data_IF_601756537543
#
_entry.id   IF_601756537543
#
_cell.length_a   1.000
_cell.length_b   1.000
_cell.length_c   1.000
_cell.angle_alpha   90.00
_cell.angle_beta   90.00
_cell.angle_gamma   90.00
#
_symmetry.space_group_name_H-M   'P 1'
#
loop_
_entity.id
_entity.type
_entity.pdbx_description
1 polymer ?
#
# COMPACT_ATOMS: atom_id res chain seq x y z
N UNK A 1 11.68 10.98 14.69
CA UNK A 1 9.93 11.15 14.10
C UNK A 1 9.13 9.71 15.00
N UNK A 2 7.83 9.95 15.03
CA UNK A 2 6.91 9.70 15.66
C UNK A 2 6.31 8.76 14.60
N UNK A 3 6.00 7.63 15.13
CA UNK A 3 4.70 6.58 14.47
C UNK A 3 3.42 6.88 14.84
N UNK A 4 2.35 6.60 14.16
CA UNK A 4 0.68 7.77 14.32
C UNK A 4 -0.09 5.92 13.60
N UNK A 5 -1.17 5.74 13.85
CA UNK A 5 -1.88 4.97 13.47
C UNK A 5 -3.27 6.15 12.92
N UNK A 6 -3.80 6.05 11.81
CA UNK A 6 -4.59 6.25 11.05
C UNK A 6 -5.68 5.34 10.90
N UNK A 7 -7.03 5.44 11.49
CA UNK A 7 -8.24 4.67 10.87
C UNK A 7 -8.83 5.18 9.71
N UNK A 8 -8.85 4.76 8.26
CA UNK A 8 -10.01 4.70 7.60
C UNK A 8 -11.06 4.01 7.93
N UNK A 9 -12.31 4.74 7.05
CA UNK A 9 -12.93 3.84 6.92
C UNK A 9 -13.86 3.70 5.35
N UNK A 10 -14.25 3.04 4.66
CA UNK A 10 -14.72 3.06 2.79
C UNK A 10 -16.24 3.01 3.29
N UNK A 11 -16.93 3.80 2.92
CA UNK A 11 -17.63 3.98 2.79
C UNK A 11 -18.82 3.72 1.75
N UNK A 12 -17.82 3.14 0.39
CA UNK A 12 -18.43 2.91 -1.00
C UNK A 12 -17.81 2.28 -1.28
N UNK A 13 -18.22 1.56 -2.79
CA UNK A 13 -17.19 1.02 -3.47
C UNK A 13 -16.03 1.27 -4.27
N UNK A 14 -15.17 0.41 -4.75
CA UNK A 14 -13.53 0.87 -4.73
C UNK A 14 -12.97 0.23 -5.78
N UNK A 15 -12.35 0.87 -6.73
CA UNK A 15 -12.18 0.25 -8.19
C UNK A 15 -10.49 0.69 -8.20
N UNK A 16 -9.89 0.72 -7.43
CA UNK A 16 -8.09 0.61 -7.11
C UNK A 16 -8.36 0.30 -6.20
N UNK A 17 -7.14 -1.03 -5.88
CA UNK A 17 -6.58 -1.23 -5.07
C UNK A 17 -5.68 -0.53 -3.81
N UNK A 18 -6.16 -0.62 -2.22
CA UNK A 18 -5.92 0.46 -1.65
C UNK A 18 -3.98 0.28 -1.27
N UNK A 19 -3.17 1.31 -1.82
CA UNK A 19 -2.05 1.13 -1.89
C UNK A 19 -1.24 2.26 -1.59
N UNK A 20 -0.20 2.41 -0.94
CA UNK A 20 0.54 4.03 -0.26
C UNK A 20 0.59 4.95 -1.65
N UNK A 21 1.32 4.11 -2.34
CA UNK A 21 1.73 5.30 -3.34
C UNK A 21 0.63 5.92 -4.23
N UNK A 22 -0.63 5.44 -4.25
CA UNK A 22 -1.72 5.62 -4.85
C UNK A 22 -2.27 7.01 -3.68
N UNK A 23 -2.43 6.50 -2.10
CA UNK A 23 -3.10 7.57 -0.79
C UNK A 23 -2.03 8.61 -1.12
N UNK A 24 -1.20 8.26 -1.16
CA UNK A 24 0.02 9.52 -1.21
C UNK A 24 0.00 10.36 -2.08
N UNK A 25 -0.20 9.76 -3.42
CA UNK A 25 -0.88 10.95 -4.93
C UNK A 25 -1.92 11.54 -4.27
N UNK A 26 -3.07 11.36 -3.46
CA UNK A 26 -3.78 12.00 -3.32
C UNK A 26 -3.67 12.88 -2.13
N UNK A 27 -3.22 12.69 -1.32
CA UNK A 27 -2.46 13.22 -0.38
C UNK A 27 -1.51 14.43 -0.85
N UNK A 28 -0.64 14.73 -1.66
CA UNK A 28 -0.18 15.50 -2.72
C UNK A 28 -1.07 16.64 -3.00
N UNK A 29 -1.98 16.05 -4.01
CA UNK A 29 -3.27 16.78 -4.54
C UNK A 29 -4.41 17.44 -3.41
N UNK A 30 -4.60 16.66 -2.32
CA UNK A 30 -5.29 17.88 -1.57
C UNK A 30 -4.09 18.78 -0.92
N UNK A 31 -2.73 18.78 -0.51
CA UNK A 31 -1.83 19.44 -0.41
C UNK A 31 -1.82 20.81 -1.03
N UNK A 32 -1.54 20.21 -2.17
CA UNK A 32 -1.40 21.43 -3.66
C UNK A 32 -2.53 22.32 -3.48
N UNK A 33 -4.19 21.75 -3.28
CA UNK A 33 -5.45 22.32 -3.49
C UNK A 33 -5.75 23.45 -2.26
N UNK A 34 -5.20 22.85 -1.09
CA UNK A 34 -5.36 23.67 0.32
C UNK A 34 -3.70 24.46 0.20
N UNK A 35 -3.01 24.58 -0.02
CA UNK A 35 -1.83 25.19 0.47
C UNK A 35 -0.98 25.98 -1.21
N UNK A 36 -1.32 25.72 -2.40
CA UNK A 36 -0.88 25.85 -3.46
C UNK A 36 0.04 25.21 -3.97
N UNK A 37 1.20 25.39 -5.39
CA UNK A 37 1.86 24.64 -6.23
C UNK A 37 3.15 24.61 -5.20
N UNK A 38 3.49 26.06 -4.80
CA UNK A 38 4.79 26.68 -4.47
C UNK A 38 4.95 25.85 -2.96
N UNK A 39 3.83 25.57 -2.35
CA UNK A 39 3.84 25.10 -1.09
C UNK A 39 4.33 23.42 -1.56
N UNK A 40 3.49 23.21 -2.48
CA UNK A 40 3.57 21.44 -3.12
C UNK A 40 5.43 20.69 -2.81
N UNK A 41 5.67 22.20 -3.73
CA UNK A 41 7.48 21.64 -4.40
C UNK A 41 7.86 21.71 -2.93
N UNK A 42 7.95 22.65 -2.00
CA UNK A 42 9.05 22.34 -0.43
C UNK A 42 8.35 21.28 -0.22
N UNK A 43 7.18 21.17 -0.21
CA UNK A 43 6.92 19.83 0.66
C UNK A 43 7.83 18.43 -0.28
N UNK A 44 7.68 18.43 -1.59
CA UNK A 44 8.12 17.20 -2.33
C UNK A 44 9.58 17.30 -2.18
N UNK A 45 10.48 18.52 -2.10
CA UNK A 45 11.76 18.87 -1.84
C UNK A 45 12.07 18.26 -0.30
N UNK A 46 11.62 18.24 0.13
CA UNK A 46 11.76 17.76 1.64
C UNK A 46 11.90 16.16 2.41
N UNK A 47 11.35 15.25 1.36
CA UNK A 47 11.50 14.09 1.05
C UNK A 47 13.34 14.06 0.28
N UNK A 48 13.80 14.54 0.19
CA UNK A 48 15.17 14.76 -0.36
C UNK A 48 15.83 14.68 0.74
N UNK A 49 15.40 14.76 1.35
CA UNK A 49 15.91 15.32 3.34
C UNK A 49 16.10 13.92 4.30
N UNK A 50 16.79 13.72 5.38
CA UNK A 50 17.29 12.59 5.97
C UNK A 50 15.51 12.68 6.73
N UNK A 51 14.98 13.11 7.16
CA UNK A 51 13.14 13.68 7.38
C UNK A 51 12.36 14.18 6.77
N UNK A 52 11.70 13.09 5.98
CA UNK A 52 10.75 12.99 5.27
C UNK A 52 9.32 13.33 6.18
N UNK A 53 8.69 14.40 5.25
CA UNK A 53 7.64 15.17 6.37
C UNK A 53 6.44 14.02 6.46
N UNK A 54 6.17 12.96 5.60
CA UNK A 54 5.60 11.92 5.82
C UNK A 54 5.62 10.70 5.23
N UNK A 55 6.07 9.59 5.64
CA UNK A 55 5.77 8.13 5.24
C UNK A 55 4.22 7.29 5.67
N UNK A 56 3.90 6.66 4.94
CA UNK A 56 2.65 5.78 5.24
C UNK A 56 3.01 4.98 4.91
N UNK A 57 2.28 3.59 5.37
CA UNK A 57 1.97 2.04 4.65
C UNK A 57 0.86 2.15 3.42
N UNK A 58 0.79 1.01 3.24
CA UNK A 58 -0.44 0.54 2.62
C UNK A 58 -1.29 0.40 3.46
N UNK A 59 -2.86 1.04 3.06
CA UNK A 59 -3.98 0.80 3.79
C UNK A 59 -4.51 -0.92 4.34
N UNK A 60 -4.61 -1.34 5.42
CA UNK A 60 -4.32 -2.48 5.49
C UNK A 60 -5.35 -2.81 6.54
N UNK A 61 -6.82 -3.77 6.38
CA UNK A 61 -7.65 -4.54 7.42
C UNK A 61 -7.38 -3.60 8.90
N UNK A 62 -7.94 -3.18 9.27
CA UNK A 62 -8.55 -2.58 10.53
C UNK A 62 -7.34 -3.75 11.97
N UNK A 63 -6.71 -3.80 12.41
CA UNK A 63 -6.04 -4.27 13.50
C UNK A 63 -5.47 -5.28 12.71
N UNK A 64 -4.89 -5.73 11.50
CA UNK A 64 -4.25 -6.67 11.00
C UNK A 64 -2.35 -5.59 10.29
N UNK A 65 -1.84 -7.18 9.90
CA UNK A 65 -0.40 -6.70 9.36
C UNK A 65 -0.29 -7.29 8.68
N UNK A 66 0.49 -6.99 7.09
CA UNK A 66 0.78 -8.00 6.13
C UNK A 66 1.52 -9.04 6.13
N UNK A 67 1.18 -10.65 6.25
CA UNK A 67 2.26 -11.28 6.33
C UNK A 67 3.46 -11.25 5.43
N UNK A 68 4.53 -11.64 6.21
CA UNK A 68 5.68 -11.54 5.19
C UNK A 68 6.09 -12.53 4.06
N UNK A 69 7.42 -11.62 3.17
CA UNK A 69 7.26 -12.78 2.56
C UNK A 69 8.16 -13.85 2.88
N UNK A 70 7.97 -14.99 3.07
CA UNK A 70 9.54 -15.87 3.17
C UNK A 70 9.34 -17.21 1.97
N UNK A 71 10.79 -17.56 2.03
CA UNK A 71 10.87 -18.88 1.35
C UNK A 71 9.98 -19.92 1.55
N UNK A 72 9.24 -20.63 0.27
CA UNK A 72 8.43 -21.98 0.65
C UNK A 72 9.00 -23.20 1.63
N UNK A 73 8.39 -23.42 2.57
CA UNK A 73 8.83 -24.10 3.28
C UNK A 73 9.67 -25.55 2.80
N UNK A 74 10.69 -25.94 2.68
CA UNK A 74 11.06 -27.15 2.47
C UNK A 74 10.28 -28.44 2.43
N UNK A 75 10.32 -28.70 1.25
CA UNK A 75 9.04 -29.95 1.69
C UNK A 75 10.09 -31.39 1.65
N UNK A 76 10.34 -31.76 2.90
CA UNK A 76 10.53 -32.94 3.25
C UNK A 76 10.14 -33.84 2.34
N UNK A 77 10.58 -35.10 2.38
CA UNK A 77 9.70 -36.44 1.70
C UNK A 77 8.59 -36.48 2.09
N UNK A 78 7.96 -36.23 3.17
CA UNK A 78 6.54 -36.57 3.61
C UNK A 78 5.99 -36.32 2.97
N UNK A 79 4.74 -37.64 2.97
CA UNK A 79 3.22 -37.66 2.14
C UNK A 79 2.95 -36.98 2.92
N UNK A 80 2.52 -35.86 2.69
CA UNK A 80 1.12 -34.47 2.83
C UNK A 80 0.62 -35.39 2.52
N UNK A 81 -1.26 -35.57 3.27
CA UNK A 81 -2.33 -35.97 3.20
C UNK A 81 -3.19 -34.57 2.02
N UNK A 82 -4.28 -35.21 1.38
CA UNK A 82 -4.76 -34.08 0.54
C UNK A 82 -5.37 -32.58 1.10
N UNK A 83 -5.69 -33.11 2.33
CA UNK A 83 -6.72 -32.11 2.90
C UNK A 83 -5.47 -31.17 3.60
N UNK A 84 -3.99 -32.00 3.72
CA UNK A 84 -3.46 -30.78 4.71
C UNK A 84 -2.35 -29.93 3.66
N UNK A 85 -2.65 -30.86 2.21
CA UNK A 85 -2.03 -29.80 0.97
C UNK A 85 -3.21 -28.36 0.65
N UNK A 86 -4.43 -28.96 0.64
CA UNK A 86 -5.62 -27.63 0.79
C UNK A 86 -5.26 -26.52 1.41
N UNK A 87 -4.91 -27.34 2.69
CA UNK A 87 -5.19 -26.09 3.81
C UNK A 87 -3.66 -25.47 3.84
N UNK A 88 -3.11 -25.61 3.48
CA UNK A 88 -1.14 -25.20 3.65
C UNK A 88 -1.75 -24.03 2.27
N UNK A 89 -1.98 -24.86 0.52
CA UNK A 89 -2.30 -23.83 -0.45
C UNK A 89 -3.81 -22.69 0.13
N UNK A 90 -4.32 -22.59 0.80
CA UNK A 90 -4.77 -21.96 1.04
C UNK A 90 -4.26 -20.55 2.73
N UNK A 91 -3.68 -21.14 2.98
CA UNK A 91 -2.69 -20.40 4.26
C UNK A 91 -1.94 -19.34 3.61
N UNK A 92 -1.39 -19.88 2.63
CA UNK A 92 -0.04 -19.35 1.25
C UNK A 92 -1.06 -18.27 0.64
N UNK A 93 -2.52 -18.00 0.83
CA UNK A 93 -3.22 -17.12 -0.07
C UNK A 93 -3.80 -15.90 1.24
N UNK A 94 -2.85 -15.93 2.03
CA UNK A 94 -3.48 -14.87 3.41
C UNK A 94 -2.57 -14.32 3.42
N UNK A 95 -2.92 -12.52 3.01
CA UNK A 95 -2.23 -11.69 3.12
C UNK A 95 -2.31 -10.75 4.59
N UNK A 96 -3.36 -10.90 5.09
CA UNK A 96 -3.45 -10.45 6.56
C UNK A 96 -3.44 -11.18 7.61
N UNK A 97 -2.24 -10.87 9.18
CA UNK A 97 -2.16 -11.51 9.58
C UNK A 97 -2.50 -10.40 10.94
N UNK A 98 -3.45 -11.02 12.26
CA UNK A 98 -3.79 -9.92 13.19
C UNK A 98 -2.78 -9.75 14.01
N UNK A 99 -2.85 -8.35 14.55
CA UNK A 99 -1.38 -7.78 15.08
C UNK A 99 -1.58 -8.19 16.51
N UNK A 100 -2.42 -9.11 17.06
CA UNK A 100 -1.73 -9.64 18.07
C UNK A 100 -1.05 -10.99 18.12
N UNK A 101 -1.69 -11.78 16.89
CA UNK A 101 -0.90 -13.06 16.55
C UNK A 101 0.68 -12.35 16.33
N UNK A 102 0.67 -11.36 15.28
CA UNK A 102 1.72 -11.15 15.14
C UNK A 102 2.75 -10.28 16.35
N UNK A 103 2.22 -10.05 17.39
CA UNK A 103 3.20 -10.09 18.33
C UNK A 103 3.82 -11.36 19.01
N UNK A 104 3.13 -12.38 18.72
CA UNK A 104 3.54 -13.49 19.71
C UNK A 104 4.45 -14.51 18.69
N UNK A 105 5.10 -14.28 17.58
CA UNK A 105 5.26 -15.10 16.34
C UNK A 105 6.89 -13.90 15.89
N UNK A 106 6.63 -12.60 16.07
CA UNK A 106 7.84 -11.76 15.85
C UNK A 106 9.04 -11.93 16.30
N UNK A 107 9.43 -12.70 17.35
CA UNK A 107 10.50 -13.21 17.74
C UNK A 107 10.91 -14.36 17.27
N UNK A 108 10.87 -15.23 16.88
CA UNK A 108 10.82 -16.39 16.34
C UNK A 108 10.27 -16.74 14.99
N UNK A 109 10.39 -15.83 13.97
CA UNK A 109 9.87 -15.84 13.02
C UNK A 109 10.44 -17.06 12.02
N UNK A 110 9.50 -17.94 11.60
CA UNK A 110 10.19 -18.63 10.20
C UNK A 110 8.90 -19.40 9.27
N UNK A 111 9.46 -20.45 8.23
CA UNK A 111 8.45 -20.68 7.64
C UNK A 111 7.16 -21.79 8.48
N UNK A 112 7.84 -22.24 9.21
CA UNK A 112 6.48 -22.92 9.89
C UNK A 112 6.17 -22.37 11.23
N UNK A 113 6.22 -21.59 12.23
CA UNK A 113 5.80 -20.81 12.61
C UNK A 113 4.97 -19.92 11.70
N UNK A 114 5.30 -19.24 10.95
CA UNK A 114 4.50 -18.28 9.90
C UNK A 114 3.09 -19.31 9.37
N UNK A 115 2.96 -20.53 9.33
CA UNK A 115 2.24 -21.31 8.65
C UNK A 115 1.29 -21.56 9.55
N UNK A 116 1.39 -21.88 10.91
CA UNK A 116 0.83 -22.31 11.78
C UNK A 116 0.18 -21.69 12.06
N UNK A 117 0.62 -20.14 12.48
CA UNK A 117 -0.18 -19.04 12.92
C UNK A 117 -1.05 -18.34 11.89
N UNK A 118 -1.00 -18.90 10.26
CA UNK A 118 -2.03 -18.50 9.36
C UNK A 118 -3.13 -19.65 9.24
N UNK A 119 -2.90 -20.99 9.87
CA UNK A 119 -3.88 -22.19 10.01
C UNK A 119 -4.37 -21.86 11.10
N UNK A 120 -4.16 -21.03 12.31
CA UNK A 120 -4.81 -20.87 13.58
C UNK A 120 -5.44 -19.58 13.62
N UNK A 121 -5.19 -18.55 12.81
CA UNK A 121 -5.47 -17.50 13.46
C UNK A 121 -7.46 -17.19 12.95
N UNK A 122 -7.94 -16.58 13.18
CA UNK A 122 -9.11 -15.97 13.00
C UNK A 122 -9.21 -14.93 12.08
N UNK A 123 -9.57 -15.89 10.34
CA UNK A 123 -9.71 -14.56 9.27
C UNK A 123 -10.46 -14.20 8.57
N UNK A 124 -11.62 -14.74 9.76
CA UNK A 124 -12.94 -14.09 9.91
C UNK A 124 -13.36 -12.14 8.94
N UNK A 125 -11.75 -11.63 9.05
CA UNK A 125 -12.03 -10.20 8.36
C UNK A 125 -12.32 -10.74 6.31
N UNK A 126 -12.91 -10.38 6.19
CA UNK A 126 -13.56 -10.69 4.72
C UNK A 126 -12.09 -9.73 4.13
N UNK A 127 -11.39 -9.84 3.68
CA UNK A 127 -10.80 -8.52 2.29
C UNK A 127 -12.21 -8.07 1.50
N UNK A 128 -11.28 -6.92 0.77
CA UNK A 128 -12.21 -6.29 -0.17
C UNK A 128 -12.51 -7.38 -1.02
N UNK A 129 -14.03 -7.64 -1.32
CA UNK A 129 -14.45 -8.65 -2.49
C UNK A 129 -14.85 -8.00 -3.73
N UNK A 130 -14.36 -8.47 -4.96
CA UNK A 130 -13.91 -8.01 -5.82
C UNK A 130 -14.79 -8.39 -6.86
N UNK A 131 -15.89 -8.04 -7.61
CA UNK A 131 -16.83 -8.63 -8.72
C UNK A 131 -16.78 -7.50 -9.66
N UNK A 132 -17.38 -7.86 -11.01
CA UNK A 132 -17.23 -7.68 -12.20
C UNK A 132 -18.40 -6.82 -12.30
N UNK A 133 -18.66 -5.45 -12.56
CA UNK A 133 -19.12 -4.29 -13.27
C UNK A 133 -19.25 -3.74 -14.88
N UNK A 134 -20.82 -4.44 -15.52
CA UNK A 134 -20.90 -4.20 -16.80
C UNK A 134 -20.93 -2.72 -16.82
N UNK A 135 -20.60 -2.22 -17.98
CA UNK A 135 -20.90 -0.69 -17.95
C UNK A 135 -21.59 -0.59 -19.80
N UNK A 136 -22.27 -0.11 -20.18
CA UNK A 136 -22.81 0.45 -21.64
C UNK A 136 -22.84 1.85 -22.12
N UNK A 137 -21.95 2.51 -22.85
CA UNK A 137 -21.88 3.70 -23.07
C UNK A 137 -22.97 3.81 -24.34
N UNK A 138 -23.55 5.10 -23.99
CA UNK A 138 -25.16 5.17 -24.81
C UNK A 138 -24.34 6.40 -25.33
N UNK A 139 -24.62 6.64 -26.75
CA UNK A 139 -24.78 8.06 -27.23
C UNK A 139 -25.80 8.94 -27.20
N UNK A 140 -26.29 10.16 -26.72
CA UNK A 140 -27.23 11.10 -26.01
C UNK A 140 -27.43 11.73 -28.03
N UNK A 141 -26.73 11.50 -28.71
CA UNK A 141 -27.33 12.13 -29.76
C UNK A 141 -28.35 11.27 -30.63
N UNK A 142 -28.20 9.92 -30.92
CA UNK A 142 -28.64 8.73 -31.05
C UNK A 142 -29.50 8.25 -30.45
N UNK A 143 -29.44 8.51 -28.98
CA UNK A 143 -30.86 8.19 -28.32
C UNK A 143 -30.45 6.13 -27.64
N UNK A 144 -29.27 5.76 -28.23
CA UNK A 144 -29.21 4.50 -28.37
C UNK A 144 -27.80 3.62 -27.87
N UNK A 145 -27.62 2.23 -27.69
CA UNK A 145 -26.02 2.21 -27.43
C UNK A 145 -25.54 1.12 -28.89
N UNK A 146 -26.06 1.75 -29.95
CA UNK A 146 -25.54 1.82 -30.92
C UNK A 146 -25.11 2.35 -31.89
N UNK A 147 -23.46 2.56 -31.43
CA UNK A 147 -22.41 3.35 -33.14
C UNK A 147 -22.47 2.46 -34.46
N UNK A 148 -22.20 3.41 -35.08
CA UNK A 148 -21.61 2.51 -36.11
C UNK A 148 -20.49 1.98 -36.39
N UNK A 149 -19.80 2.14 -35.09
CA UNK A 149 -18.71 1.05 -34.54
C UNK A 149 -19.15 0.40 -33.14
N UNK A 150 -20.23 0.19 -33.23
CA UNK A 150 -20.54 -0.80 -31.93
C UNK A 150 -20.94 -0.33 -30.67
N UNK A 151 -21.88 -0.53 -29.78
CA UNK A 151 -22.06 -0.27 -28.37
C UNK A 151 -20.99 -0.79 -27.66
N UNK A 152 -19.77 0.11 -26.75
CA UNK A 152 -18.86 -0.21 -26.63
C UNK A 152 -19.27 -0.80 -25.00
N UNK A 153 -19.79 -2.00 -24.76
CA UNK A 153 -19.59 -2.73 -23.49
C UNK A 153 -18.50 -3.39 -22.74
N UNK A 154 -18.31 -2.70 -21.58
CA UNK A 154 -16.82 -3.10 -21.05
C UNK A 154 -17.14 -3.20 -19.25
N UNK A 155 -16.33 -4.17 -18.96
CA UNK A 155 -15.85 -4.14 -17.61
C UNK A 155 -14.84 -3.72 -16.86
N UNK A 156 -15.97 -3.59 -15.17
CA UNK A 156 -14.16 -2.81 -14.65
C UNK A 156 -14.55 -3.98 -12.96
N UNK A 157 -13.46 -4.44 -12.91
CA UNK A 157 -13.24 -4.80 -11.07
C UNK A 157 -13.39 -4.14 -10.26
N UNK A 158 -14.77 -4.04 -9.07
CA UNK A 158 -15.00 -3.53 -8.72
C UNK A 158 -15.11 -4.09 -7.18
N UNK A 159 -14.18 -3.62 -6.11
CA UNK A 159 -14.60 -3.83 -4.80
C UNK A 159 -15.69 -3.65 -3.82
N UNK A 160 -15.94 -4.30 -2.86
CA UNK A 160 -16.85 -3.81 -1.49
C UNK A 160 -16.72 -4.04 -0.29
N UNK A 161 -16.85 -3.77 0.83
CA UNK A 161 -16.56 -4.51 1.91
C UNK A 161 -17.89 -4.38 3.01
N UNK A 162 -17.80 -5.50 3.46
CA UNK A 162 -18.63 -5.62 4.44
C UNK A 162 -18.90 -4.08 5.76
N UNK A 163 -20.22 -4.16 5.93
CA UNK A 163 -19.96 -2.89 7.43
C UNK A 163 -19.13 -3.70 8.51
N UNK A 164 -18.62 -4.68 8.57
CA UNK A 164 -18.02 -4.99 9.79
C UNK A 164 -16.70 -5.28 9.12
N UNK A 165 -16.24 -5.05 8.05
CA UNK A 165 -14.71 -5.09 7.14
C UNK A 165 -14.31 -3.90 6.27
N UNK A 166 -14.90 -2.89 6.47
CA UNK A 166 -15.39 -1.33 6.10
C UNK A 166 -13.66 -0.95 6.31
N UNK A 167 -13.26 -1.05 7.58
CA UNK A 167 -11.99 0.08 8.42
C UNK A 167 -10.73 -0.58 8.00
N UNK A 168 -10.02 0.22 7.72
CA UNK A 168 -8.49 0.30 7.26
C UNK A 168 -7.51 1.12 8.57
N UNK A 169 -6.53 0.60 8.77
CA UNK A 169 -5.09 0.92 9.49
C UNK A 169 -4.52 1.12 8.35
N UNK A 170 -3.51 2.67 8.50
CA UNK A 170 -2.58 2.83 7.94
C UNK A 170 -1.34 3.63 8.29
N UNK A 171 -0.36 3.25 8.82
CA UNK A 171 0.64 3.61 9.60
C UNK A 171 1.42 5.05 8.99
N UNK A 172 1.78 5.42 9.98
CA UNK A 172 2.76 6.58 9.20
C UNK A 172 3.60 7.25 10.18
N UNK A 173 4.79 7.59 9.61
CA UNK A 173 6.06 7.72 10.24
C UNK A 173 6.72 9.57 9.97
N UNK A 174 6.35 10.35 11.01
CA UNK A 174 6.37 11.88 10.89
C UNK A 174 6.58 12.55 11.73
N UNK A 175 7.22 13.68 11.86
CA UNK A 175 7.36 14.68 12.52
C UNK A 175 6.41 15.93 12.86
N UNK A 176 5.26 15.50 12.01
CA UNK A 176 3.87 16.13 12.23
C UNK A 176 3.35 15.99 13.60
N UNK A 177 2.29 16.78 13.65
CA UNK A 177 0.95 16.57 14.75
C UNK A 177 0.18 16.00 14.21
N UNK A 178 -0.65 15.36 15.23
CA UNK A 178 -1.34 14.79 15.12
C UNK A 178 -2.82 15.53 13.86
N UNK A 179 -3.04 17.38 14.07
CA UNK A 179 -3.96 17.87 13.67
C UNK A 179 -3.65 17.91 11.96
N UNK A 180 -2.05 17.95 11.66
CA UNK A 180 -1.68 18.18 10.44
C UNK A 180 -1.60 16.60 9.90
N UNK A 181 -1.27 15.66 10.58
CA UNK A 181 -1.97 14.54 9.52
C UNK A 181 -3.54 14.65 9.74
N UNK A 182 -3.85 14.53 9.60
CA UNK A 182 -6.10 14.49 9.85
C UNK A 182 -5.71 15.45 8.73
N UNK A 183 -5.35 16.73 8.71
CA UNK A 183 -5.77 17.77 8.01
C UNK A 183 -5.16 17.01 6.70
N UNK A 184 -4.07 17.04 6.13
CA UNK A 184 -3.68 16.29 4.94
C UNK A 184 -4.29 15.04 4.23
N UNK A 185 -4.89 14.07 5.46
CA UNK A 185 -5.57 13.03 4.98
C UNK A 185 -6.70 13.09 4.87
N UNK A 186 -7.62 14.13 5.42
CA UNK A 186 -9.02 14.83 4.99
C UNK A 186 -8.94 15.42 3.46
N UNK A 187 -8.14 16.26 3.48
CA UNK A 187 -7.66 17.00 2.03
C UNK A 187 -7.83 15.88 1.20
N UNK A 188 -6.79 15.21 1.22
CA UNK A 188 -6.25 14.30 0.34
C UNK A 188 -7.29 13.45 -0.36
N UNK A 189 -8.41 12.83 0.34
CA UNK A 189 -9.63 12.10 0.48
C UNK A 189 -10.92 12.38 0.53
N UNK A 190 -11.04 13.77 0.64
CA UNK A 190 -12.27 14.54 -0.05
C UNK A 190 -13.11 14.03 -1.49
N UNK A 191 -11.92 14.00 -2.48
CA UNK A 191 -12.35 13.35 -4.10
C UNK A 191 -12.80 12.40 -4.19
N UNK A 192 -12.49 11.24 -3.15
CA UNK A 192 -12.60 9.87 -3.24
C UNK A 192 -10.88 9.40 -3.62
N UNK A 193 -10.85 8.29 -3.31
CA UNK A 193 -9.71 7.52 -3.85
C UNK A 193 -10.00 7.02 -4.99
N UNK A 194 -8.43 6.83 -5.90
CA UNK A 194 -8.41 6.37 -6.92
C UNK A 194 -9.56 6.34 -8.41
N UNK A 195 -9.59 5.14 -9.01
CA UNK A 195 -10.34 5.42 -10.13
C UNK A 195 -11.81 5.61 -10.24
N UNK A 196 -12.28 6.79 -10.84
CA UNK A 196 -14.04 6.97 -10.56
C UNK A 196 -14.39 7.78 -9.29
N UNK A 197 -13.64 8.35 -8.54
CA UNK A 197 -14.01 9.12 -7.46
C UNK A 197 -15.20 9.92 -7.73
N UNK A 198 -15.52 10.70 -9.12
CA UNK A 198 -17.13 11.36 -9.12
C UNK A 198 -17.81 10.60 -9.26
N UNK A 199 -17.86 9.67 -9.50
CA UNK A 199 -18.93 8.63 -9.55
C UNK A 199 -19.04 7.90 -8.17
N UNK A 200 -18.82 8.52 -7.04
CA UNK A 200 -18.44 8.18 -5.80
C UNK A 200 -17.63 6.64 -4.93
N UNK A 201 -16.60 6.50 -6.10
CA UNK A 201 -15.47 5.44 -6.04
C UNK A 201 -14.90 5.95 -5.26
N UNK A 202 -14.33 4.88 -4.08
CA UNK A 202 -13.22 5.11 -2.83
C UNK A 202 -13.47 6.25 -2.16
N UNK A 203 -14.34 6.42 -1.43
CA UNK A 203 -14.98 7.03 -0.36
C UNK A 203 -14.11 6.97 1.22
N UNK A 204 -13.37 7.71 1.32
CA UNK A 204 -12.55 6.90 2.28
C UNK A 204 -12.70 7.99 3.51
N UNK A 205 -13.35 7.94 4.60
CA UNK A 205 -13.78 8.71 6.03
C UNK A 205 -12.65 8.54 6.55
N UNK A 206 -11.51 9.91 7.32
CA UNK A 206 -10.39 9.82 8.28
C UNK A 206 -11.44 9.57 9.71
N UNK A 207 -11.57 8.50 10.28
CA UNK A 207 -12.37 8.05 11.78
C UNK A 207 -11.33 8.44 12.76
N UNK A 208 -10.11 8.02 12.73
CA UNK A 208 -8.83 8.64 13.99
C UNK A 208 -7.55 8.82 13.36
N UNK A 209 -6.85 9.75 14.13
CA UNK A 209 -5.58 9.81 14.28
C UNK A 209 -5.10 10.17 15.44
N UNK A 210 -3.98 9.22 15.75
CA UNK A 210 -3.45 8.90 16.95
C UNK A 210 -1.82 8.49 17.09
N UNK A 211 -1.22 8.74 18.14
CA UNK A 211 0.16 7.92 18.48
C UNK A 211 0.05 6.89 18.36
N UNK A 212 0.79 5.76 17.95
CA UNK A 212 0.83 4.42 18.25
C UNK A 212 2.35 3.70 18.13
N UNK A 213 2.67 2.32 18.40
CA UNK A 213 3.76 2.33 18.12
C UNK A 213 3.60 0.77 17.43
N UNK A 214 4.24 0.55 16.26
CA UNK A 214 3.85 -1.09 15.67
C UNK A 214 4.74 -2.35 17.07
N UNK A 215 4.02 -3.52 16.95
CA UNK A 215 4.76 -4.60 17.87
C UNK A 215 6.18 -4.33 17.56
N UNK A 216 6.86 -4.83 19.23
CA UNK A 216 8.55 -4.45 19.26
C UNK A 216 8.98 -5.72 19.49
N UNK A 217 10.01 -5.93 18.21
CA UNK A 217 10.87 -7.59 18.40
C UNK A 217 12.33 -7.17 19.63
N UNK A 218 12.98 -7.96 20.54
CA UNK A 218 14.28 -7.65 21.04
C UNK A 218 15.49 -8.54 19.55
N UNK A 219 16.39 -7.52 19.65
CA UNK A 219 17.10 -8.01 19.23
C UNK A 219 16.59 -8.64 17.61
N UNK A 220 15.96 -7.12 16.85
CA UNK A 220 15.55 -8.14 15.03
C UNK A 220 16.56 -8.12 14.22
N UNK A 221 16.88 -8.92 13.75
CA UNK A 221 17.80 -9.11 12.82
C UNK A 221 17.11 -9.19 11.35
N UNK A 222 15.84 -8.60 10.90
CA UNK A 222 15.28 -8.96 9.93
C UNK A 222 13.88 -7.48 10.02
N UNK A 223 13.46 -6.76 8.90
CA UNK A 223 12.40 -5.83 8.70
C UNK A 223 11.69 -6.15 7.79
N UNK A 224 10.75 -5.61 7.87
CA UNK A 224 9.52 -6.27 7.10
C UNK A 224 8.43 -5.00 6.65
N UNK A 225 8.70 -4.79 5.09
CA UNK A 225 8.24 -3.15 4.66
C UNK A 225 6.17 -3.46 5.06
N UNK A 226 5.61 -2.06 5.25
CA UNK A 226 4.28 -2.03 5.34
C UNK A 226 3.78 -1.36 3.99
N UNK A 227 4.56 -1.53 3.18
CA UNK A 227 3.88 -0.96 1.71
C UNK A 227 4.99 -1.07 0.66
N UNK A 228 4.49 -0.67 -0.91
CA UNK A 228 5.37 -0.50 -1.67
C UNK A 228 6.64 0.08 -1.65
N UNK A 229 8.03 -0.64 -1.74
CA UNK A 229 9.32 0.98 -1.82
C UNK A 229 10.60 0.82 -2.86
N UNK A 230 10.94 1.48 -3.10
CA UNK A 230 12.32 1.77 -3.68
C UNK A 230 13.23 1.97 -3.34
N UNK A 231 14.15 0.88 -2.94
CA UNK A 231 15.15 0.98 -1.60
C UNK A 231 16.18 2.30 -2.27
N UNK A 232 16.91 2.56 -1.37
CA UNK A 232 18.04 4.12 -1.55
C UNK A 232 19.35 2.84 -1.36
N UNK A 233 20.56 3.52 -1.78
CA UNK A 233 21.76 2.76 -1.78
C UNK A 233 22.17 2.89 -0.25
N UNK A 234 22.03 3.27 0.72
CA UNK A 234 21.92 3.60 2.60
C UNK A 234 20.82 1.98 3.07
N UNK A 235 19.85 2.15 1.98
CA UNK A 235 18.73 1.43 2.75
C UNK A 235 19.22 -0.12 2.90
N UNK A 236 18.94 -0.96 3.89
CA UNK A 236 18.92 -2.41 4.38
C UNK A 236 18.91 -3.03 2.96
N UNK A 237 19.95 -4.05 3.27
CA UNK A 237 19.46 -5.31 1.91
C UNK A 237 18.60 -6.00 1.90
N UNK A 238 17.86 -6.44 1.04
CA UNK A 238 16.26 -7.27 0.42
C UNK A 238 16.87 -8.37 0.46
N UNK A 239 16.19 -9.23 1.19
CA UNK A 239 16.64 -10.54 1.26
C UNK A 239 15.30 -11.32 0.95
N UNK A 240 14.26 -11.29 1.24
CA UNK A 240 13.08 -11.58 0.49
C UNK A 240 12.44 -10.67 0.10
N UNK A 241 12.11 -10.61 -1.24
CA UNK A 241 11.67 -9.20 -2.14
C UNK A 241 11.41 -9.11 -2.84
N UNK A 242 10.17 -10.03 -3.25
CA UNK A 242 9.30 -10.10 -4.62
C UNK A 242 9.38 -8.29 -5.08
N UNK A 243 9.40 -7.94 -6.11
CA UNK A 243 9.38 -7.06 -6.91
C UNK A 243 7.59 -6.79 -7.75
N UNK A 244 7.43 -5.65 -7.59
CA UNK A 244 5.83 -5.44 -8.42
C UNK A 244 6.78 -3.92 -9.08
N UNK A 245 5.87 -3.78 -10.43
CA UNK A 245 6.19 -3.01 -11.31
C UNK A 245 4.61 -1.97 -11.26
N UNK A 246 4.95 -0.87 -10.68
CA UNK A 246 3.42 0.20 -10.29
C UNK A 246 3.63 1.39 -11.48
N UNK A 247 2.61 1.24 -12.54
CA UNK A 247 2.67 2.08 -13.92
C UNK A 247 0.89 2.58 -14.03
N UNK A 248 1.47 3.54 -13.05
CA UNK A 248 0.45 5.03 -12.54
C UNK A 248 0.01 5.93 -13.34
N UNK A 249 -1.03 6.60 -13.36
CA UNK A 249 -1.64 7.65 -14.24
C UNK A 249 -1.75 9.12 -12.99
N UNK A 250 -1.32 9.99 -13.79
CA UNK A 250 -1.26 11.37 -13.25
C UNK A 250 -2.95 11.39 -12.99
N UNK A 251 -2.89 11.94 -11.20
CA UNK A 251 -4.52 12.31 -10.96
C UNK A 251 -5.06 13.87 -10.50
N UNK A 252 -5.75 13.82 -9.99
CA UNK A 252 -6.16 15.77 -9.86
C UNK A 252 -6.74 15.97 -11.16
N UNK A 253 -5.83 18.12 -11.69
CA UNK A 253 -5.95 18.33 -12.23
C UNK A 253 -4.86 17.75 -13.51
N UNK A 254 -4.46 16.99 -13.63
CA UNK A 254 -3.01 16.71 -14.57
C UNK A 254 -3.88 15.55 -14.82
N UNK A 255 -4.96 14.97 -14.49
CA UNK A 255 -5.48 13.57 -15.59
C UNK A 255 -6.18 14.42 -16.63
N UNK A 256 -6.80 15.56 -16.49
CA UNK A 256 -7.13 16.30 -18.11
C UNK A 256 -6.51 17.05 -18.31
N UNK A 257 -6.19 18.24 -17.59
CA UNK A 257 -5.48 19.36 -18.00
C UNK A 257 -4.06 18.98 -18.57
N UNK A 258 -3.17 19.99 -19.37
CA UNK A 258 -1.94 20.22 -19.69
C UNK A 258 -0.92 20.39 -18.37
N UNK A 259 0.18 19.56 -18.20
CA UNK A 259 0.91 19.58 -17.19
C UNK A 259 1.40 21.60 -17.21
N UNK A 260 2.62 21.81 -16.13
CA UNK A 260 2.84 22.93 -16.05
C UNK A 260 3.79 22.85 -17.03
N UNK A 261 4.38 22.00 -17.50
CA UNK A 261 5.59 21.47 -18.56
C UNK A 261 5.45 21.72 -19.78
N UNK A 262 4.20 21.55 -20.13
CA UNK A 262 3.43 21.73 -21.53
C UNK A 262 3.01 20.36 -21.94
N UNK A 263 3.18 18.81 -21.23
CA UNK A 263 3.01 17.57 -21.62
C UNK A 263 1.43 17.36 -21.44
N UNK A 264 1.33 16.81 -22.43
CA UNK A 264 -0.24 15.89 -22.90
C UNK A 264 -0.24 14.30 -22.17
N UNK A 265 0.71 13.71 -21.95
CA UNK A 265 1.23 12.69 -21.39
C UNK A 265 0.88 12.70 -20.31
N UNK A 266 -0.37 11.23 -19.80
CA UNK A 266 -0.90 11.10 -18.65
C UNK A 266 -0.30 9.98 -17.90
N UNK A 267 0.38 9.22 -18.52
CA UNK A 267 1.27 7.79 -17.97
C UNK A 267 2.83 7.85 -17.41
N UNK A 268 2.51 7.85 -16.39
CA UNK A 268 4.24 7.73 -15.57
C UNK A 268 4.80 6.28 -16.34
N UNK A 269 5.97 6.50 -16.10
CA UNK A 269 7.17 5.55 -16.56
C UNK A 269 6.98 4.63 -15.21
N UNK A 270 7.26 3.35 -16.10
CA UNK A 270 7.11 2.12 -14.78
C UNK A 270 7.96 2.11 -14.02
N UNK A 271 7.44 1.90 -12.61
CA UNK A 271 8.97 2.13 -11.49
C UNK A 271 8.25 0.86 -10.41
N UNK A 272 9.44 0.42 -10.34
CA UNK A 272 9.90 -0.83 -10.31
C UNK A 272 10.50 -0.90 -8.35
N UNK A 273 9.20 -1.45 -7.49
CA UNK A 273 9.34 -1.57 -6.54
C UNK A 273 9.31 -2.63 -5.80
N UNK A 274 9.70 -3.14 -4.24
CA UNK A 274 9.57 -4.26 -3.38
C UNK A 274 8.04 -4.48 -3.41
N UNK A 275 7.80 -5.49 -2.64
CA UNK A 275 6.17 -5.40 -2.78
C UNK A 275 6.23 -5.43 -0.84
N UNK A 276 5.09 -5.03 -0.05
CA UNK A 276 4.39 -5.24 0.93
C UNK A 276 4.36 -6.34 1.52
N UNK A 277 5.34 -6.60 2.60
CA UNK A 277 5.54 -7.45 3.11
C UNK A 277 7.48 -8.19 2.86
N UNK A 278 7.54 -7.36 1.99
CA UNK A 278 9.15 -7.63 1.54
C UNK A 278 10.14 -7.63 2.84
N UNK A 279 11.14 -8.64 3.10
CA UNK A 279 11.74 -8.94 4.18
C UNK A 279 13.10 -7.89 3.54
N UNK A 280 13.64 -7.25 4.58
CA UNK A 280 15.03 -7.01 4.31
C UNK A 280 15.62 -7.38 5.83
N UNK A 281 17.19 -7.45 5.79
CA UNK A 281 18.20 -7.50 6.76
C UNK A 281 18.02 -6.23 7.31
N UNK A 282 18.10 -7.05 8.67
CA UNK A 282 18.87 -5.45 10.07
C UNK A 282 20.09 -5.90 10.43
N UNK A 283 20.91 -4.72 10.40
CA UNK A 283 22.31 -5.12 10.98
C UNK A 283 22.15 -3.82 11.72
N UNK A 284 22.41 -3.92 13.29
CA UNK A 284 22.20 -2.89 14.14
C UNK A 284 21.45 -1.74 14.04
N UNK A 285 21.49 -0.23 14.40
CA UNK A 285 20.13 0.57 14.46
C UNK A 285 19.98 0.69 12.79
N UNK A 286 18.69 0.58 12.64
CA UNK A 286 17.82 0.96 11.79
C UNK A 286 16.70 1.93 11.97
N UNK A 287 16.52 2.85 10.64
CA UNK A 287 15.63 3.88 10.62
C UNK A 287 14.18 3.00 10.71
N UNK A 288 13.32 3.53 10.86
CA UNK A 288 11.54 2.69 10.84
C UNK A 288 10.90 2.83 9.86
N UNK A 289 12.01 3.83 8.63
CA UNK A 289 11.55 3.50 7.19
C UNK A 289 12.22 3.27 5.94
N UNK A 290 11.80 2.39 5.04
CA UNK A 290 12.91 2.52 3.16
C UNK A 290 12.33 3.51 2.72
N UNK A 291 13.15 3.35 1.39
CA UNK A 291 13.08 4.23 0.18
C UNK A 291 12.97 5.72 0.05
N UNK A 292 13.02 6.12 -1.25
CA UNK A 292 12.56 7.43 -1.21
C UNK A 292 11.72 7.75 -2.34
N UNK A 293 11.41 9.29 -2.86
CA UNK A 293 10.34 9.72 -3.52
C UNK A 293 11.33 9.76 -4.92
N UNK A 294 10.60 8.91 -6.05
CA UNK A 294 11.13 8.62 -7.38
C UNK A 294 11.07 9.67 -8.39
N UNK A 295 12.07 10.26 -8.70
CA UNK A 295 12.00 11.26 -9.78
C UNK A 295 12.05 10.82 -11.38
N UNK A 296 11.59 11.54 -12.29
CA UNK A 296 12.00 11.44 -14.06
C UNK A 296 10.78 10.32 -14.32
N UNK A 297 9.92 10.00 -13.44
CA UNK A 297 8.68 9.07 -13.90
C UNK A 297 7.86 9.70 -14.84
N UNK A 298 8.20 10.96 -14.90
CA UNK A 298 7.26 11.40 -16.64
C UNK A 298 8.09 12.54 -17.30
N UNK A 299 7.83 13.16 -17.91
CA UNK A 299 8.83 13.81 -19.23
C UNK A 299 8.66 15.49 -18.24
N UNK A 300 7.60 15.24 -17.48
CA UNK A 300 7.71 16.73 -16.84
C UNK A 300 8.28 16.49 -15.22
N UNK A 301 9.57 17.29 -15.10
CA UNK A 301 9.95 16.81 -14.19
C UNK A 301 9.62 17.27 -12.54
N UNK A 302 8.56 17.88 -12.82
CA UNK A 302 7.79 18.26 -11.20
C UNK A 302 7.20 16.88 -10.51
N UNK A 303 6.86 15.87 -11.80
CA UNK A 303 6.01 14.30 -11.02
C UNK A 303 6.94 13.93 -10.69
N UNK A 304 6.65 12.80 -9.61
CA UNK A 304 7.23 11.98 -8.53
C UNK A 304 6.28 11.09 -8.40
N UNK A 305 7.22 9.76 -7.87
CA UNK A 305 6.48 8.32 -7.54
C UNK A 305 6.63 8.64 -5.74
N UNK A 306 5.78 8.47 -5.50
CA UNK A 306 6.05 7.57 -3.76
C UNK A 306 6.43 6.31 -3.88
N UNK A 307 7.75 6.26 -3.42
CA UNK A 307 8.05 4.20 -3.40
C UNK A 307 9.01 4.09 -1.74
N UNK A 308 8.37 5.11 -0.42
CA UNK A 308 8.28 4.73 1.08
C UNK A 308 7.62 3.56 1.61
N UNK A 309 8.06 2.97 2.65
CA UNK A 309 7.34 2.30 2.99
C UNK A 309 8.00 2.79 5.01
N UNK A 310 6.97 2.48 5.81
CA UNK A 310 7.58 2.29 6.98
C UNK A 310 7.61 0.94 7.23
N UNK A 311 8.81 0.42 8.44
CA UNK A 311 9.72 -0.59 8.62
C UNK A 311 8.94 -1.40 10.44
N UNK A 312 8.33 -2.63 10.05
CA UNK A 312 8.12 -3.78 11.19
C UNK A 312 9.61 -4.27 11.00
N UNK A 313 9.91 -4.29 12.62
CA UNK A 313 11.27 -5.54 13.21
C UNK A 313 10.80 -6.63 13.50
N UNK A 314 11.79 -8.12 12.89
CA UNK A 314 10.84 -9.27 13.44
C UNK A 314 12.80 -9.97 13.81
N UNK A 315 12.57 -10.69 14.39
CA UNK A 315 14.02 -11.99 14.31
C UNK A 315 13.45 -13.22 13.69
N UNK A 316 14.08 -13.46 12.14
CA UNK A 316 14.00 -14.49 11.71
C UNK A 316 15.03 -15.77 12.55
N UNK A 317 14.08 -16.98 12.88
CA UNK A 317 14.84 -18.41 13.51
C UNK A 317 16.19 -18.56 12.83
N UNK A 318 16.31 -18.90 11.73
CA UNK A 318 16.97 -18.84 10.62
C UNK A 318 17.72 -18.22 9.56
N UNK A 319 19.15 -17.47 9.95
CA UNK A 319 19.80 -17.14 8.90
C UNK A 319 20.62 -18.06 7.94
N UNK A 320 19.86 -18.95 7.28
CA UNK A 320 20.19 -19.80 6.41
C UNK A 320 20.81 -18.76 5.67
N UNK A 321 22.32 -18.61 5.22
CA UNK A 321 23.17 -18.54 4.24
C UNK A 321 22.59 -18.62 2.77
N UNK A 322 22.41 -17.30 2.21
CA UNK A 322 22.26 -17.53 0.90
C UNK A 322 23.69 -17.96 0.59
N UNK A 323 23.40 -19.47 -0.49
CA UNK A 323 24.45 -19.50 -1.08
C UNK A 323 24.97 -18.61 -2.19
N UNK A 324 26.04 -18.33 -2.17
CA UNK A 324 26.38 -17.37 -2.92
C UNK A 324 26.51 -17.85 -4.55
#
# INVERSE_FOLDING_TARGET
MNTYLIRLRLTGRIRTPLESDTLWGHLAWGYRYRHGNDALCQWLQAYETPEPPLIISSPMPAGYLPVPELPPPHLSNESFSIDQYQTMKKARRIEWLPRDTWATIMGNLDQDTLMHALIEADHSHDSVVYDTETHASINRLSGGTAQEDGGTLYTIPTGYTSEQHQDFDVWAVSNMTVDQITQIFEDGLMGGYGRDGSNGCGHLVVCDVQPDALPRCEQPNALITLGPATPSKSDPPARYAPIDIRAGRLGGLYAIQVTESGSTRREKRPVRMLRRGSVLMANGSHRSWIGRLVGSVHEDPAIRHYAFAPLMACRLHELTEAKS
#
